data_IF_999398648796
#
_entry.id   IF_999398648796
#
_cell.length_a   1.000
_cell.length_b   1.000
_cell.length_c   1.000
_cell.angle_alpha   90.00
_cell.angle_beta   90.00
_cell.angle_gamma   90.00
#
_symmetry.space_group_name_H-M   'P 1'
#
loop_
_entity.id
_entity.type
_entity.pdbx_description
1 polymer ?
#
# COMPACT_ATOMS: atom_id res chain seq x y z
N UNK A 1 -9.28 -7.33 -13.50
CA UNK A 1 -10.00 -5.95 -13.73
C UNK A 1 -11.28 -6.05 -13.62
N UNK A 2 -12.49 -5.47 -12.63
CA UNK A 2 -14.04 -5.44 -12.87
C UNK A 2 -14.55 -4.92 -13.98
N UNK A 3 -15.99 -5.36 -14.59
CA UNK A 3 -16.43 -4.87 -15.91
C UNK A 3 -16.95 -3.66 -16.10
N UNK A 4 -17.05 -3.39 -17.39
CA UNK A 4 -17.63 -1.85 -17.49
C UNK A 4 -19.38 -1.74 -16.29
N UNK A 5 -20.11 -3.00 -16.53
CA UNK A 5 -21.38 -3.33 -15.94
C UNK A 5 -21.17 -3.05 -14.54
N UNK A 6 -19.74 -3.50 -13.84
CA UNK A 6 -19.44 -2.87 -12.16
C UNK A 6 -19.48 -1.10 -12.28
N UNK A 7 -18.95 -0.87 -12.94
CA UNK A 7 -18.23 0.50 -12.80
C UNK A 7 -19.31 1.52 -12.98
N UNK A 8 -20.18 1.10 -13.91
CA UNK A 8 -21.42 1.51 -13.78
C UNK A 8 -22.85 1.22 -12.70
N UNK A 9 -22.71 0.92 -11.88
CA UNK A 9 -23.67 0.30 -10.41
C UNK A 9 -23.63 1.31 -10.01
N UNK A 10 -24.56 1.79 -9.19
CA UNK A 10 -25.12 3.01 -7.87
C UNK A 10 -23.73 2.81 -7.29
N UNK A 11 -23.14 3.85 -6.79
CA UNK A 11 -22.33 3.79 -5.74
C UNK A 11 -22.49 2.77 -4.43
N UNK A 12 -24.09 3.31 -4.00
CA UNK A 12 -24.28 1.74 -2.34
C UNK A 12 -24.65 0.56 -3.11
N UNK A 13 -24.79 0.02 -4.32
CA UNK A 13 -24.40 -1.27 -4.87
C UNK A 13 -22.99 -1.82 -5.54
N UNK A 14 -22.03 -0.54 -5.71
CA UNK A 14 -21.23 -1.28 -5.15
C UNK A 14 -20.07 -1.33 -4.25
N UNK A 15 -20.90 -0.62 -3.38
CA UNK A 15 -20.21 -0.56 -1.54
C UNK A 15 -20.69 -1.74 -0.98
N UNK A 16 -21.93 -2.33 -1.44
CA UNK A 16 -22.58 -3.40 -0.49
C UNK A 16 -22.09 -4.95 -0.90
N UNK A 17 -21.49 -5.04 -2.44
CA UNK A 17 -20.42 -6.14 -3.07
C UNK A 17 -18.81 -5.95 -2.37
N UNK A 18 -18.45 -4.83 -2.33
CA UNK A 18 -17.56 -4.68 -1.65
C UNK A 18 -17.20 -4.82 -0.24
N UNK A 19 -17.98 -4.54 0.19
CA UNK A 19 -18.51 -4.29 2.28
C UNK A 19 -18.31 -6.20 2.37
N UNK A 20 -19.31 -6.80 1.65
CA UNK A 20 -19.91 -8.38 1.73
C UNK A 20 -17.90 -9.07 1.31
N UNK A 21 -17.17 -9.11 0.25
CA UNK A 21 -16.05 -9.31 -0.14
C UNK A 21 -14.97 -9.25 0.93
N UNK A 22 -14.97 -7.54 1.48
CA UNK A 22 -14.18 -7.33 2.85
C UNK A 22 -14.35 -8.37 3.49
N UNK A 23 -15.52 -8.13 4.09
CA UNK A 23 -15.56 -9.05 5.42
C UNK A 23 -15.46 -10.43 4.92
N UNK A 24 -15.73 -11.09 3.76
CA UNK A 24 -15.38 -12.49 3.89
C UNK A 24 -14.26 -13.27 4.12
N UNK A 25 -13.09 -11.81 3.27
CA UNK A 25 -11.48 -11.94 3.19
C UNK A 25 -10.77 -11.82 4.31
N UNK A 26 -11.74 -10.72 4.88
CA UNK A 26 -10.89 -10.36 6.51
C UNK A 26 -11.14 -11.26 7.31
N UNK A 27 -12.21 -12.08 7.71
CA UNK A 27 -12.70 -13.12 8.42
C UNK A 27 -11.97 -14.60 8.01
N UNK A 28 -11.96 -15.18 6.55
CA UNK A 28 -11.19 -16.07 6.11
C UNK A 28 -9.82 -15.87 5.03
N UNK A 29 -9.46 -17.30 5.29
CA UNK A 29 -8.32 -17.20 4.22
C UNK A 29 -8.93 -17.66 2.77
N UNK A 30 -7.99 -16.83 2.04
CA UNK A 30 -8.38 -17.02 0.49
C UNK A 30 -9.23 -18.23 -0.05
N UNK A 31 -8.48 -19.53 0.29
CA UNK A 31 -8.45 -20.62 0.12
C UNK A 31 -9.94 -20.79 0.05
N UNK A 32 -10.64 -20.58 1.52
CA UNK A 32 -11.52 -20.93 1.98
C UNK A 32 -12.95 -19.60 1.78
N UNK A 33 -12.49 -18.60 1.55
CA UNK A 33 -13.47 -17.41 1.15
C UNK A 33 -14.30 -17.98 -0.55
N UNK A 34 -15.18 -17.64 -0.37
CA UNK A 34 -16.98 -18.07 -1.22
C UNK A 34 -17.51 -16.86 -1.84
N UNK A 35 -17.85 -16.87 -2.76
CA UNK A 35 -18.60 -16.43 -3.78
C UNK A 35 -19.84 -16.18 -3.47
N UNK A 36 -20.05 -17.07 -3.06
CA UNK A 36 -21.99 -18.04 -2.79
C UNK A 36 -21.94 -16.86 -1.40
N UNK A 37 -21.11 -16.74 -0.24
CA UNK A 37 -21.15 -16.30 0.71
C UNK A 37 -21.37 -14.44 0.69
N UNK A 38 -20.20 -14.45 -0.58
CA UNK A 38 -20.61 -12.53 -0.71
C UNK A 38 -21.72 -12.38 -1.77
N UNK A 39 -21.99 -13.49 -2.09
CA UNK A 39 -23.50 -12.47 -3.24
C UNK A 39 -24.61 -12.47 -2.06
N UNK A 40 -24.54 -13.81 -1.07
CA UNK A 40 -26.06 -13.77 -0.35
C UNK A 40 -25.62 -12.34 0.53
N UNK A 41 -24.32 -11.77 1.44
CA UNK A 41 -24.18 -10.96 2.28
C UNK A 41 -24.78 -9.53 1.33
N UNK A 42 -24.11 -9.47 -0.15
CA UNK A 42 -24.36 -8.38 -0.54
C UNK A 42 -25.77 -8.34 -1.72
N UNK A 43 -26.60 -9.23 -1.38
CA UNK A 43 -28.03 -9.32 -1.67
C UNK A 43 -28.37 -9.17 -2.95
N UNK A 44 -27.34 -9.84 -3.87
CA UNK A 44 -27.19 -9.97 -5.28
C UNK A 44 -27.05 -11.60 -5.84
N UNK A 45 -28.39 -11.63 -6.91
CA UNK A 45 -27.35 -13.03 -7.82
C UNK A 45 -26.76 -13.23 -7.70
N UNK A 46 -26.54 -14.75 -8.06
CA UNK A 46 -24.96 -14.80 -8.39
C UNK A 46 -24.42 -15.11 -9.72
N UNK A 47 -25.43 -14.84 -10.54
CA UNK A 47 -25.08 -14.81 -11.88
C UNK A 47 -24.96 -13.11 -12.13
N UNK A 48 -25.48 -12.54 -11.58
CA UNK A 48 -24.59 -10.34 -11.20
C UNK A 48 -23.46 -10.77 -10.82
N UNK A 49 -22.72 -11.45 -9.76
CA UNK A 49 -21.59 -11.31 -9.64
C UNK A 49 -20.35 -11.64 -10.98
N UNK A 50 -20.85 -12.60 -12.01
CA UNK A 50 -20.15 -12.48 -12.87
C UNK A 50 -19.89 -12.24 -14.32
N UNK A 51 -21.15 -10.92 -13.85
CA UNK A 51 -21.30 -9.78 -14.91
C UNK A 51 -20.36 -8.73 -14.81
N UNK A 52 -20.02 -8.84 -12.90
CA UNK A 52 -19.10 -7.88 -12.51
C UNK A 52 -17.30 -7.98 -12.74
N UNK A 53 -17.49 -9.35 -12.09
CA UNK A 53 -15.70 -10.17 -11.80
C UNK A 53 -15.77 -11.22 -12.74
N UNK A 54 -14.72 -11.64 -13.35
CA UNK A 54 -14.82 -12.90 -13.88
C UNK A 54 -14.55 -14.17 -12.72
N UNK A 55 -13.90 -14.11 -11.60
CA UNK A 55 -14.06 -15.13 -10.28
C UNK A 55 -13.71 -14.13 -9.05
N UNK A 56 -13.81 -15.55 -8.38
CA UNK A 56 -12.68 -14.79 -6.80
C UNK A 56 -11.22 -14.21 -7.09
N UNK A 57 -10.98 -14.33 -7.96
CA UNK A 57 -9.75 -13.63 -7.42
C UNK A 57 -9.53 -12.44 -8.70
N UNK A 58 -9.97 -12.29 -9.34
CA UNK A 58 -10.25 -10.80 -10.23
C UNK A 58 -11.13 -9.70 -9.20
N UNK A 59 -12.24 -10.41 -8.39
CA UNK A 59 -12.62 -9.65 -7.10
C UNK A 59 -11.54 -9.36 -6.03
N UNK A 60 -10.64 -10.50 -5.92
CA UNK A 60 -9.80 -10.47 -4.37
C UNK A 60 -8.26 -9.17 -5.38
N UNK A 61 -8.01 -9.03 -6.10
CA UNK A 61 -7.33 -8.41 -7.26
C UNK A 61 -7.49 -7.30 -7.04
N UNK A 62 -8.72 -7.14 -7.26
CA UNK A 62 -9.33 -5.28 -7.52
C UNK A 62 -8.89 -4.68 -6.01
N UNK A 63 -9.57 -5.34 -4.69
CA UNK A 63 -9.94 -4.85 -3.76
C UNK A 63 -7.98 -4.72 -2.87
N UNK A 64 -7.39 -5.52 -3.30
CA UNK A 64 -5.96 -5.38 -3.15
C UNK A 64 -5.51 -4.16 -3.61
N UNK A 65 -5.89 -3.94 -5.05
CA UNK A 65 -5.19 -2.31 -5.83
C UNK A 65 -5.78 -1.39 -5.72
N UNK A 66 -7.06 -1.37 -4.73
CA UNK A 66 -8.24 -0.09 -3.88
C UNK A 66 -7.06 0.15 -2.55
N UNK A 67 -7.05 -0.64 -1.92
CA UNK A 67 -6.03 -0.82 -0.95
C UNK A 67 -4.49 0.13 -1.12
N UNK A 68 -4.08 -0.63 -2.12
CA UNK A 68 -2.30 -0.01 -2.05
C UNK A 68 -3.01 1.35 -3.19
N UNK A 69 -3.72 1.64 -3.49
CA UNK A 69 -4.15 2.93 -4.10
C UNK A 69 -4.37 4.02 -2.88
N UNK A 70 -4.92 3.64 -1.89
CA UNK A 70 -5.69 4.72 -0.90
C UNK A 70 -4.21 4.87 0.03
N UNK A 71 -2.95 3.58 0.17
CA UNK A 71 -1.67 3.80 0.66
C UNK A 71 -0.81 5.02 -0.36
N UNK A 72 -1.10 4.71 -1.38
CA UNK A 72 -0.49 5.68 -2.21
C UNK A 72 -0.95 7.04 -1.96
N UNK A 73 -2.06 7.34 -1.84
CA UNK A 73 -2.63 8.86 -1.69
C UNK A 73 -1.92 9.27 -0.58
N UNK A 74 -2.37 8.72 0.90
CA UNK A 74 -1.80 9.27 2.27
C UNK A 74 -0.50 9.16 2.15
N UNK A 75 0.69 8.23 1.22
CA UNK A 75 2.18 8.69 1.16
C UNK A 75 2.38 10.16 0.53
N UNK A 76 1.12 10.02 -0.62
CA UNK A 76 1.95 11.22 -1.16
C UNK A 76 1.10 12.53 0.12
N UNK A 77 0.28 12.43 0.44
CA UNK A 77 0.26 13.59 1.63
C UNK A 77 0.82 13.89 2.57
N UNK A 78 2.23 12.66 2.76
CA UNK A 78 2.59 12.87 3.49
C UNK A 78 4.01 13.06 3.50
N UNK A 79 4.58 12.95 2.19
CA UNK A 79 5.46 13.78 0.94
C UNK A 79 4.82 15.08 0.82
N UNK A 80 4.20 15.58 0.62
CA UNK A 80 3.83 16.72 0.83
C UNK A 80 3.92 17.45 2.24
N UNK A 81 3.54 17.07 3.38
CA UNK A 81 3.69 17.46 4.62
C UNK A 81 4.95 17.67 5.15
N UNK A 82 5.90 16.37 4.51
CA UNK A 82 7.32 16.49 4.81
C UNK A 82 8.43 17.45 3.77
N UNK A 83 7.58 17.89 3.00
CA UNK A 83 8.43 19.08 1.65
C UNK A 83 8.75 18.53 1.36
N UNK A 84 8.41 17.15 1.09
CA UNK A 84 9.06 16.48 -0.27
C UNK A 84 10.48 15.73 0.51
N UNK A 85 10.46 15.58 1.93
CA UNK A 85 11.54 14.61 1.76
C UNK A 85 11.16 13.18 2.23
N UNK A 86 11.57 12.27 1.37
CA UNK A 86 11.09 11.32 1.12
C UNK A 86 11.86 9.94 2.17
N UNK A 87 12.95 10.33 3.14
CA UNK A 87 12.95 9.23 4.12
C UNK A 87 12.14 9.59 5.28
N UNK A 88 12.26 11.48 5.69
CA UNK A 88 11.54 11.69 6.92
C UNK A 88 9.45 10.85 5.98
N UNK A 89 9.21 10.81 5.12
CA UNK A 89 7.73 10.37 4.73
C UNK A 89 7.81 8.82 4.75
N UNK A 90 9.09 8.28 4.30
CA UNK A 90 9.42 6.71 4.43
C UNK A 90 8.67 6.53 5.96
N UNK A 91 9.19 7.45 7.28
CA UNK A 91 9.18 6.76 8.53
C UNK A 91 7.64 7.27 9.07
N UNK A 92 7.56 8.69 8.30
CA UNK A 92 5.87 8.73 9.19
C UNK A 92 4.88 7.98 7.93
N UNK A 93 4.77 7.30 6.94
CA UNK A 93 4.07 6.02 6.80
C UNK A 93 4.33 4.78 7.30
N UNK A 94 5.49 4.19 7.66
CA UNK A 94 5.69 3.47 8.40
C UNK A 94 4.63 3.83 10.04
N UNK A 95 4.78 4.64 10.78
CA UNK A 95 4.23 5.13 11.80
C UNK A 95 2.50 4.84 11.68
N UNK A 96 2.42 5.79 9.93
CA UNK A 96 0.82 5.35 9.83
C UNK A 96 0.24 4.26 9.79
N UNK A 97 0.62 3.11 9.15
CA UNK A 97 0.66 1.98 8.96
C UNK A 97 0.27 1.09 10.40
N UNK A 98 1.07 1.72 11.01
CA UNK A 98 0.97 0.55 12.43
C UNK A 98 -0.15 1.39 13.46
N UNK A 99 -0.43 2.58 13.60
CA UNK A 99 -1.73 3.43 13.73
C UNK A 99 -2.44 3.03 13.12
N UNK A 100 -3.01 3.01 11.88
CA UNK A 100 -4.16 2.46 11.07
C UNK A 100 -4.47 1.01 11.37
N UNK A 101 -3.69 0.04 11.54
CA UNK A 101 -3.95 -1.42 11.57
C UNK A 101 -4.50 -1.80 13.30
N UNK A 102 -4.97 -0.56 14.04
CA UNK A 102 -5.64 -0.82 14.97
C UNK A 102 -7.22 -0.14 14.50
N UNK A 103 -7.60 0.34 13.88
CA UNK A 103 -8.53 0.87 13.56
C UNK A 103 -9.55 0.40 12.49
N UNK A 104 -10.66 0.49 12.27
CA UNK A 104 -11.76 -0.05 12.27
C UNK A 104 -11.37 -0.56 10.80
N UNK A 105 -11.92 -2.15 10.59
CA UNK A 105 -12.19 -2.91 9.34
C UNK A 105 -12.94 -2.40 8.42
N UNK A 106 -13.25 -1.42 8.36
CA UNK A 106 -14.50 -0.72 7.40
C UNK A 106 -13.53 -0.96 5.85
N UNK A 107 -14.88 -0.79 4.91
CA UNK A 107 -14.41 -1.27 3.71
C UNK A 107 -13.04 -0.05 3.16
N UNK A 108 -12.17 -0.75 2.65
CA UNK A 108 -10.87 -0.04 2.00
C UNK A 108 -9.68 0.24 3.02
N UNK A 109 -8.22 0.50 2.41
CA UNK A 109 -6.95 0.83 3.27
C UNK A 109 -6.47 -0.02 4.38
N UNK A 110 -5.85 0.19 4.92
CA UNK A 110 -4.79 -0.72 5.76
C UNK A 110 -5.18 -1.55 7.04
N UNK A 111 -6.57 -1.39 6.84
CA UNK A 111 -6.86 -2.38 8.23
C UNK A 111 -7.43 -3.29 7.38
N UNK A 112 -8.11 -3.37 6.31
CA UNK A 112 -8.26 -4.50 5.49
C UNK A 112 -7.32 -5.43 4.78
N UNK A 113 -5.84 -4.70 4.59
CA UNK A 113 -4.98 -5.66 3.80
C UNK A 113 -4.54 -6.06 5.28
N UNK A 114 -4.47 -5.62 6.45
CA UNK A 114 -3.40 -6.21 7.22
C UNK A 114 -4.44 -7.51 7.81
N UNK A 115 -5.86 -7.09 7.86
CA UNK A 115 -6.53 -8.57 8.14
C UNK A 115 -6.46 -9.53 7.21
N UNK A 116 -6.37 -9.33 5.84
CA UNK A 116 -5.85 -10.41 4.79
C UNK A 116 -4.75 -10.71 5.04
N UNK A 117 -3.58 -10.20 5.27
CA UNK A 117 -2.32 -10.54 4.91
C UNK A 117 -1.84 -11.21 6.02
N UNK A 118 -2.41 -10.97 7.30
CA UNK A 118 -2.59 -11.84 8.49
C UNK A 118 -3.25 -13.14 8.04
N UNK A 119 -4.02 -13.70 7.09
CA UNK A 119 -4.69 -14.68 7.49
C UNK A 119 -4.34 -15.88 6.13
N UNK A 120 -3.63 -15.10 5.33
CA UNK A 120 -3.07 -15.48 4.44
C UNK A 120 -1.81 -15.99 4.44
N UNK A 121 -1.41 -17.02 4.61
CA UNK A 121 0.36 -17.31 4.63
C UNK A 121 1.33 -17.30 3.11
N UNK A 122 0.40 -17.68 2.26
CA UNK A 122 0.88 -16.97 0.80
C UNK A 122 1.56 -15.46 0.36
N UNK A 123 0.22 -15.02 0.80
CA UNK A 123 1.17 -13.45 1.17
C UNK A 123 2.05 -12.77 2.02
N UNK A 124 2.10 -13.98 3.03
CA UNK A 124 3.22 -13.65 3.88
C UNK A 124 4.48 -13.56 3.56
N UNK A 125 4.73 -14.86 2.24
CA UNK A 125 5.57 -15.20 1.94
C UNK A 125 6.73 -13.98 0.36
N UNK A 126 6.14 -13.55 0.54
CA UNK A 126 6.14 -12.37 -0.64
C UNK A 126 5.05 -12.24 -1.55
N UNK A 127 4.23 -12.83 -1.33
CA UNK A 127 2.84 -12.81 -2.60
C UNK A 127 2.19 -11.01 -2.77
N UNK A 128 2.75 -10.04 -1.52
CA UNK A 128 2.16 -9.34 -1.54
C UNK A 128 3.32 -8.34 -2.85
N UNK A 129 4.07 -8.65 -2.74
CA UNK A 129 4.57 -7.83 -4.12
C UNK A 129 3.79 -7.84 -5.56
N UNK A 130 3.75 -9.12 -5.79
CA UNK A 130 2.58 -9.14 -6.85
C UNK A 130 1.39 -7.93 -7.36
N UNK A 131 0.95 -7.77 -6.17
CA UNK A 131 0.16 -6.75 -6.41
C UNK A 131 0.79 -4.64 -6.57
N UNK A 132 2.22 -4.73 -6.08
CA UNK A 132 3.06 -3.80 -6.21
C UNK A 132 3.45 -3.81 -7.52
N UNK A 133 3.19 -2.86 -8.27
CA UNK A 133 3.97 -2.36 -9.20
C UNK A 133 5.01 -1.27 -9.15
N UNK A 134 6.02 -1.18 -8.95
CA UNK A 134 7.22 -0.27 -8.76
C UNK A 134 7.23 1.08 -9.88
N UNK A 135 7.22 1.08 -11.28
CA UNK A 135 6.56 1.61 -12.07
C UNK A 135 5.70 2.61 -11.74
N UNK A 136 4.53 2.19 -11.35
CA UNK A 136 3.59 2.74 -11.00
C UNK A 136 3.30 3.80 -9.47
N UNK A 137 4.15 3.20 -8.95
CA UNK A 137 4.36 3.65 -7.89
C UNK A 137 5.59 5.04 -7.88
N UNK A 138 6.51 4.81 -8.40
CA UNK A 138 7.14 6.21 -9.01
C UNK A 138 6.71 7.30 -9.83
N UNK A 139 5.85 6.62 -10.73
CA UNK A 139 5.54 8.11 -11.65
C UNK A 139 4.00 8.63 -10.76
N UNK A 140 3.75 8.27 -9.69
CA UNK A 140 3.08 8.49 -8.73
C UNK A 140 3.85 10.25 -7.82
N UNK A 141 4.67 9.41 -7.03
CA UNK A 141 5.62 9.93 -6.35
C UNK A 141 6.65 10.71 -6.54
N UNK A 142 7.32 10.78 -8.21
CA UNK A 142 8.72 11.29 -8.29
C UNK A 142 8.61 12.59 -8.73
N UNK A 143 7.17 13.30 -8.98
CA UNK A 143 7.14 14.99 -8.93
C UNK A 143 6.73 15.41 -7.20
N UNK A 144 6.32 14.20 -6.38
CA UNK A 144 6.24 15.10 -4.74
C UNK A 144 7.47 15.23 -3.94
N UNK A 145 8.45 14.29 -4.61
CA UNK A 145 9.73 14.43 -4.17
C UNK A 145 10.66 15.22 -4.47
N UNK A 146 11.54 16.08 -3.20
CA UNK A 146 11.93 17.39 -3.77
C UNK A 146 13.27 17.03 -3.58
N UNK A 147 14.10 17.23 -5.14
CA UNK A 147 15.24 16.84 -5.83
C UNK A 147 16.44 17.19 -4.42
N UNK A 148 16.16 18.51 -4.09
CA UNK A 148 17.51 19.44 -3.45
C UNK A 148 17.38 18.82 -2.44
N UNK A 149 17.08 17.63 -1.61
CA UNK A 149 16.81 17.18 -0.56
C UNK A 149 18.15 16.19 -0.75
N UNK A 150 18.43 15.80 -2.18
CA UNK A 150 18.99 14.49 -2.84
C UNK A 150 20.53 14.83 -3.56
N UNK A 151 21.30 13.90 -3.19
CA UNK A 151 23.14 14.07 -3.83
C UNK A 151 22.53 13.46 -5.25
N UNK A 152 22.00 14.39 -6.61
CA UNK A 152 21.97 13.65 -7.37
C UNK A 152 23.06 14.22 -8.55
N UNK A 153 23.35 13.50 -9.45
CA UNK A 153 24.73 13.47 -10.39
C UNK A 153 24.00 13.57 -11.71
N UNK A 154 23.16 12.45 -12.03
CA UNK A 154 22.97 12.31 -13.53
C UNK A 154 21.11 12.42 -13.27
N UNK A 155 20.75 12.80 -14.02
CA UNK A 155 18.88 13.19 -14.26
C UNK A 155 18.36 11.68 -13.97
N UNK A 156 18.90 10.39 -14.17
CA UNK A 156 18.44 9.42 -13.88
C UNK A 156 18.59 8.53 -12.19
N UNK A 157 19.12 9.28 -11.48
CA UNK A 157 19.55 8.81 -10.39
C UNK A 157 18.47 9.15 -9.07
N UNK A 158 17.67 10.01 -9.44
CA UNK A 158 16.05 10.29 -8.51
C UNK A 158 15.45 9.31 -9.05
N UNK A 159 14.92 8.78 -10.01
CA UNK A 159 14.30 7.19 -10.11
C UNK A 159 14.90 6.16 -9.42
N UNK A 160 16.38 5.96 -9.74
CA UNK A 160 17.32 4.96 -9.07
C UNK A 160 16.86 4.79 -8.05
N UNK A 161 17.17 6.38 -6.84
CA UNK A 161 17.05 5.83 -5.88
C UNK A 161 15.44 5.95 -5.39
N UNK A 162 14.51 6.28 -5.93
CA UNK A 162 12.96 5.88 -5.60
C UNK A 162 12.73 4.12 -5.67
N UNK A 163 13.21 4.16 -7.12
CA UNK A 163 13.15 2.78 -7.10
C UNK A 163 13.85 1.49 -6.15
N UNK A 164 15.16 1.43 -5.79
CA UNK A 164 15.72 1.42 -4.57
C UNK A 164 14.85 1.27 -3.28
N UNK A 165 14.47 2.50 -3.09
CA UNK A 165 13.96 2.52 -1.65
C UNK A 165 12.66 1.89 -1.97
N UNK A 166 11.70 1.95 -3.07
CA UNK A 166 10.63 1.58 -3.06
C UNK A 166 11.00 -0.25 -2.52
N UNK A 167 11.59 -0.87 -3.50
CA UNK A 167 12.56 -2.14 -3.39
C UNK A 167 12.73 -2.63 -1.84
N UNK A 168 13.13 -1.43 -0.81
CA UNK A 168 13.85 -1.85 0.44
C UNK A 168 12.43 -1.57 1.15
N UNK A 169 11.74 -0.84 0.99
CA UNK A 169 11.00 -0.71 1.99
C UNK A 169 9.15 -1.60 1.77
N UNK A 170 8.91 -2.26 1.03
CA UNK A 170 8.01 -2.75 0.40
C UNK A 170 7.90 -3.91 1.55
N UNK A 171 8.99 -4.74 1.25
CA UNK A 171 9.07 -5.97 2.89
C UNK A 171 8.97 -5.11 4.36
N UNK A 172 9.40 -4.29 4.51
CA UNK A 172 9.63 -3.50 5.98
C UNK A 172 7.94 -2.90 5.76
N UNK A 173 7.05 -2.40 4.82
CA UNK A 173 5.88 -2.26 5.48
C UNK A 173 4.74 -3.18 5.64
N UNK A 174 5.35 -4.19 4.82
CA UNK A 174 4.51 -5.15 4.75
C UNK A 174 4.62 -6.11 6.04
N UNK A 175 5.83 -6.07 6.83
CA UNK A 175 6.05 -6.74 8.03
C UNK A 175 5.49 -5.65 9.25
N UNK A 176 5.27 -4.48 9.02
CA UNK A 176 4.51 -3.35 9.94
C UNK A 176 3.15 -3.87 9.75
N UNK A 177 2.37 -4.34 8.97
CA UNK A 177 0.98 -4.84 8.50
C UNK A 177 0.61 -5.94 10.42
N UNK A 178 1.84 -6.88 10.32
CA UNK A 178 1.37 -7.94 11.20
C UNK A 178 1.04 -7.53 12.50
N UNK A 179 0.64 -8.52 13.35
CA UNK A 179 0.10 -8.50 14.50
C UNK A 179 1.52 -8.84 15.44
N UNK A 180 2.04 -8.13 16.13
CA UNK A 180 3.09 -8.85 16.89
C UNK A 180 4.70 -8.63 16.31
N UNK A 181 4.35 -7.31 15.26
CA UNK A 181 5.47 -6.65 14.74
C UNK A 181 6.65 -6.17 15.34
N UNK A 182 7.91 -6.61 15.28
CA UNK A 182 9.38 -6.06 15.92
C UNK A 182 9.14 -4.92 16.74
N UNK A 183 9.08 -4.79 18.37
CA UNK A 183 8.95 -3.43 18.60
C UNK A 183 9.78 -2.54 18.60
N UNK A 184 10.94 -2.90 18.22
CA UNK A 184 12.86 -1.83 17.70
C UNK A 184 12.27 -1.76 16.13
N UNK A 185 11.21 -2.46 15.58
CA UNK A 185 10.86 -2.20 13.77
C UNK A 185 11.11 -0.80 13.39
N UNK A 186 10.76 0.07 14.31
CA UNK A 186 10.58 1.45 14.57
C UNK A 186 12.05 2.17 14.08
N UNK A 187 12.67 1.92 15.13
CA UNK A 187 14.31 1.73 15.49
C UNK A 187 15.21 1.56 14.50
N UNK A 188 15.11 0.42 13.78
CA UNK A 188 15.52 -0.08 12.76
C UNK A 188 15.19 0.29 11.55
N UNK A 189 14.18 0.41 11.56
CA UNK A 189 13.84 1.64 10.15
C UNK A 189 14.63 2.98 10.08
N UNK A 190 14.67 3.52 11.34
CA UNK A 190 15.35 4.67 11.31
C UNK A 190 16.63 4.91 11.36
N UNK A 191 17.62 4.47 11.89
CA UNK A 191 19.00 3.65 11.74
C UNK A 191 19.02 3.55 10.06
N UNK A 192 18.57 2.31 9.61
CA UNK A 192 18.50 2.08 8.23
C UNK A 192 18.57 3.48 7.10
N UNK A 193 17.40 4.19 7.52
CA UNK A 193 16.80 5.21 6.62
C UNK A 193 18.18 6.81 6.54
N UNK A 194 18.61 6.73 8.47
CA UNK A 194 19.73 7.48 8.04
C UNK A 194 21.09 6.71 7.46
N UNK A 195 21.37 5.69 7.29
CA UNK A 195 22.36 5.19 6.72
C UNK A 195 22.27 5.81 5.14
N UNK A 196 21.01 5.53 4.58
CA UNK A 196 21.00 5.34 3.66
C UNK A 196 20.76 7.53 3.22
N UNK A 197 20.17 8.36 4.10
CA UNK A 197 20.18 9.65 3.79
C UNK A 197 21.81 9.73 3.51
N UNK A 198 22.80 9.36 4.55
CA UNK A 198 24.58 9.56 4.71
C UNK A 198 24.82 9.52 2.67
N UNK A 199 24.04 8.40 2.46
CA UNK A 199 24.92 7.87 0.86
C UNK A 199 24.46 8.50 0.06
N UNK A 200 22.95 9.36 -0.19
CA UNK A 200 22.29 9.54 -1.27
C UNK A 200 21.55 11.17 -0.71
N UNK A 201 21.68 11.65 0.16
CA UNK A 201 21.54 12.78 0.67
C UNK A 201 22.46 14.14 0.40
N UNK A 202 21.57 15.02 0.27
CA UNK A 202 22.62 16.32 -0.66
C UNK A 202 23.50 16.53 0.74
N UNK A 203 24.54 16.68 0.42
CA UNK A 203 26.02 17.02 1.73
C UNK A 203 25.48 18.66 1.83
N UNK A 204 25.17 18.93 3.24
CA UNK A 204 24.89 20.53 3.37
C UNK A 204 26.62 21.22 2.65
N UNK A 205 26.21 22.03 1.67
CA UNK A 205 27.44 22.57 1.35
C UNK A 205 28.08 23.35 2.53
N UNK A 206 29.78 23.30 3.24
CA UNK A 206 30.35 24.66 3.90
C UNK A 206 29.71 25.17 3.83
N UNK A 207 29.26 25.84 4.76
CA UNK A 207 28.93 27.23 4.87
C UNK A 207 30.26 28.07 4.37
N UNK A 208 30.06 29.00 3.19
CA UNK A 208 31.50 30.17 2.94
C UNK A 208 31.69 30.68 3.92
N UNK A 209 32.64 30.46 4.60
CA UNK A 209 33.64 31.18 5.60
C UNK A 209 34.11 32.41 4.54
N UNK A 210 33.37 33.51 4.37
CA UNK A 210 33.71 34.99 4.26
C UNK A 210 34.24 35.85 4.85
#
# INVERSE_FOLDING_TARGET
MPSSTFLNLTPEKQEKLLSAAVREFTERPYNEASINRIVREAGIPRGSFYMYFRDKEDLFHYLMEESIDEMLMAFEELLCSQGGDIFASLLAMYDHIRNCRSADRSLGGMGMMSAIVNRNDGLQKGGLLEFVDPERILKRIENCVNPDLLELREPEDLRCILRMLIMLMVPIMYNGLRPGADPEGREKLERALEILRRGMGAKSLPAHRS
#
